data_IF_690577006809
#
_entry.id   IF_690577006809
#
_cell.length_a   1.000
_cell.length_b   1.000
_cell.length_c   1.000
_cell.angle_alpha   90.00
_cell.angle_beta   90.00
_cell.angle_gamma   90.00
#
_symmetry.space_group_name_H-M   'P 1'
#
loop_
_entity.id
_entity.type
_entity.pdbx_description
1 polymer ?
#
# COMPACT_ATOMS: atom_id res chain seq x y z
N UNK A 1 5.36 -5.72 15.23
CA UNK A 1 4.85 -4.69 14.57
C UNK A 1 3.07 -4.73 15.06
N UNK A 2 2.09 -3.82 15.90
CA UNK A 2 0.89 -3.78 15.76
C UNK A 2 -0.05 -3.13 15.20
N UNK A 3 0.41 -2.26 14.53
CA UNK A 3 -0.23 -1.10 13.68
C UNK A 3 0.48 -0.80 12.84
N UNK A 4 -0.52 -0.87 11.68
CA UNK A 4 -0.53 -0.08 10.28
C UNK A 4 -1.02 0.61 9.37
N UNK A 5 -0.38 1.65 9.30
CA UNK A 5 -1.17 2.87 8.56
C UNK A 5 -0.43 2.79 6.65
N UNK A 6 -1.85 2.68 6.18
CA UNK A 6 -1.73 2.31 4.32
C UNK A 6 -2.19 3.56 4.02
N UNK A 7 -1.45 3.65 2.98
CA UNK A 7 -2.15 5.01 2.28
C UNK A 7 -2.24 4.39 0.66
N UNK A 8 -3.03 4.34 -0.66
CA UNK A 8 -3.46 4.56 -1.77
C UNK A 8 -3.26 5.38 -2.77
N UNK A 9 -2.93 5.15 -3.91
CA UNK A 9 -3.08 6.43 -5.03
C UNK A 9 -3.86 6.02 -5.75
N UNK A 10 -4.98 6.46 -6.03
CA UNK A 10 -5.71 5.84 -7.20
C UNK A 10 -5.79 6.82 -8.48
N UNK A 11 -6.22 6.06 -9.85
CA UNK A 11 -6.33 7.35 -11.01
C UNK A 11 -7.92 7.57 -11.15
N UNK A 12 -8.78 8.24 -10.47
CA UNK A 12 -9.77 8.22 -10.66
C UNK A 12 -10.45 8.96 -12.64
N UNK A 13 -9.53 9.35 -13.03
CA UNK A 13 -9.71 9.64 -14.45
C UNK A 13 -9.18 9.60 -15.51
N UNK A 14 -8.59 7.50 -15.43
CA UNK A 14 -8.47 7.31 -16.76
C UNK A 14 -7.10 7.81 -17.54
N UNK A 15 -6.01 8.62 -16.59
CA UNK A 15 -4.70 9.16 -17.32
C UNK A 15 -4.17 8.44 -16.91
N UNK A 16 -2.77 7.53 -18.12
CA UNK A 16 -2.34 6.46 -17.80
C UNK A 16 -0.71 7.30 -16.29
N UNK A 17 -0.89 7.58 -15.16
CA UNK A 17 -0.37 7.94 -14.41
C UNK A 17 0.63 7.19 -13.85
N UNK A 18 1.67 6.87 -13.51
CA UNK A 18 2.88 6.08 -13.31
C UNK A 18 4.15 6.73 -12.00
N UNK A 19 4.08 5.80 -10.98
CA UNK A 19 4.88 6.37 -9.78
C UNK A 19 6.44 6.44 -10.59
N UNK A 20 6.84 7.50 -10.38
CA UNK A 20 8.59 7.59 -11.12
C UNK A 20 9.40 7.07 -10.01
N UNK A 21 10.67 6.58 -10.70
CA UNK A 21 11.55 5.62 -9.28
C UNK A 21 12.16 6.70 -8.83
N UNK A 22 12.32 7.76 -9.14
CA UNK A 22 12.67 9.20 -8.27
C UNK A 22 11.59 9.37 -7.04
N UNK A 23 10.25 9.30 -7.36
CA UNK A 23 9.16 9.71 -6.46
C UNK A 23 9.18 8.74 -5.39
N UNK A 24 9.43 7.45 -5.78
CA UNK A 24 9.79 6.11 -4.84
C UNK A 24 10.97 6.31 -4.19
N UNK A 25 12.09 6.58 -4.41
CA UNK A 25 13.35 6.88 -3.51
C UNK A 25 12.79 7.79 -3.00
N UNK A 26 12.17 8.88 -3.29
CA UNK A 26 11.89 9.79 -2.04
C UNK A 26 11.29 9.50 -0.81
N UNK A 27 10.30 8.82 -1.59
CA UNK A 27 9.08 8.23 -0.25
C UNK A 27 9.83 7.37 0.63
N UNK A 28 10.60 6.56 0.24
CA UNK A 28 11.36 5.57 0.61
C UNK A 28 12.68 6.10 1.92
N UNK A 29 13.36 7.07 1.26
CA UNK A 29 14.30 7.82 2.36
C UNK A 29 13.63 8.46 3.38
N UNK A 30 12.16 9.20 3.19
CA UNK A 30 11.27 9.88 3.95
C UNK A 30 10.48 8.62 5.23
N UNK A 31 10.28 7.40 4.19
CA UNK A 31 10.11 6.01 5.45
C UNK A 31 11.02 5.90 6.56
N UNK A 32 12.31 5.79 5.55
CA UNK A 32 13.78 5.00 6.54
C UNK A 32 13.62 5.77 7.35
N UNK A 33 14.00 7.55 7.32
CA UNK A 33 13.93 8.32 8.10
C UNK A 33 12.85 8.62 9.39
N UNK A 34 11.63 7.78 9.52
CA UNK A 34 10.69 7.88 9.69
C UNK A 34 10.96 7.32 11.31
N UNK A 35 10.55 8.18 12.55
CA UNK A 35 10.81 7.89 13.93
C UNK A 35 10.10 6.54 14.17
N UNK A 36 10.25 5.60 14.91
CA UNK A 36 9.26 4.40 15.74
C UNK A 36 9.01 3.99 14.37
N UNK A 37 9.12 3.79 12.94
CA UNK A 37 8.88 2.79 12.13
C UNK A 37 9.59 1.91 12.23
N UNK A 38 8.93 0.53 12.21
CA UNK A 38 9.41 -0.89 12.25
C UNK A 38 9.78 -1.58 10.92
N UNK A 39 8.90 -1.16 9.88
CA UNK A 39 9.13 -1.45 8.61
C UNK A 39 8.49 -1.13 7.89
N UNK A 40 8.76 -0.78 6.49
CA UNK A 40 7.72 -0.01 5.49
C UNK A 40 7.45 -1.31 4.02
N UNK A 41 6.30 -1.20 3.75
CA UNK A 41 6.23 -2.01 2.27
C UNK A 41 6.05 -0.97 1.18
N UNK A 42 6.61 -0.67 -0.10
CA UNK A 42 6.27 0.42 -1.07
C UNK A 42 5.56 -0.64 -2.37
N UNK A 43 4.62 -0.16 -3.07
CA UNK A 43 3.87 -1.11 -3.73
C UNK A 43 3.08 -0.37 -4.81
N UNK A 44 3.96 -0.62 -5.96
CA UNK A 44 3.84 -0.52 -7.52
C UNK A 44 3.02 -1.57 -8.43
N UNK A 45 2.29 -1.24 -9.54
CA UNK A 45 1.41 -1.62 -10.55
C UNK A 45 2.67 -3.06 -10.77
N UNK A 46 2.02 -4.27 -11.10
CA UNK A 46 2.69 -5.39 -11.56
C UNK A 46 1.71 -6.21 -12.08
N UNK A 47 1.63 -6.95 -13.10
CA UNK A 47 1.18 -7.73 -14.10
C UNK A 47 1.67 -9.40 -13.39
N UNK A 48 0.61 -9.50 -12.88
CA UNK A 48 0.83 -11.29 -12.94
C UNK A 48 -0.31 -11.63 -14.26
N UNK A 49 0.35 -13.47 -14.71
CA UNK A 49 -0.36 -14.21 -15.35
C UNK A 49 -1.18 -15.62 -14.67
N UNK A 50 -2.88 -15.35 -14.23
CA UNK A 50 -2.97 -16.00 -13.64
C UNK A 50 -3.92 -16.08 -13.86
N UNK A 51 -5.12 -17.30 -13.51
CA UNK A 51 -6.10 -18.14 -14.06
C UNK A 51 -7.35 -17.22 -14.03
N UNK A 52 -7.16 -16.06 -12.41
CA UNK A 52 -8.20 -15.73 -12.00
C UNK A 52 -8.30 -13.90 -11.47
N UNK A 53 -7.20 -13.68 -12.82
CA UNK A 53 -7.46 -12.33 -12.82
C UNK A 53 -8.73 -11.26 -13.79
N UNK A 54 -9.64 -11.13 -13.26
CA UNK A 54 -10.40 -9.84 -13.88
C UNK A 54 -9.76 -8.37 -13.90
N UNK A 55 -9.51 -7.90 -14.40
CA UNK A 55 -8.89 -6.97 -15.46
C UNK A 55 -9.31 -5.49 -14.27
N UNK A 56 -9.32 -5.62 -12.79
CA UNK A 56 -9.29 -4.55 -11.75
C UNK A 56 -7.91 -4.10 -12.10
N UNK A 57 -8.23 -2.25 -12.02
CA UNK A 57 -6.67 -1.65 -12.34
C UNK A 57 -6.16 -1.36 -10.64
N UNK A 58 -5.04 -1.64 -10.64
CA UNK A 58 -3.64 -1.77 -9.45
C UNK A 58 -3.81 -0.16 -9.24
N UNK A 59 -3.53 0.07 -7.47
CA UNK A 59 -3.42 1.48 -7.50
C UNK A 59 -1.68 1.84 -7.96
N UNK A 60 -2.24 2.79 -8.08
CA UNK A 60 -0.93 3.55 -8.94
C UNK A 60 0.59 3.52 -8.13
N UNK A 61 0.33 3.86 -6.85
CA UNK A 61 1.28 3.66 -6.12
C UNK A 61 0.12 3.38 -4.62
N UNK A 62 1.16 2.59 -3.83
CA UNK A 62 1.14 2.59 -2.24
C UNK A 62 2.03 1.94 -1.60
N UNK A 63 1.42 2.33 -0.26
CA UNK A 63 2.27 2.18 0.97
C UNK A 63 1.61 1.53 2.18
N UNK A 64 2.33 0.30 3.18
CA UNK A 64 1.65 0.05 4.47
C UNK A 64 3.00 0.28 5.25
N UNK A 65 2.44 0.95 6.33
CA UNK A 65 3.64 1.48 7.34
C UNK A 65 3.34 0.80 8.56
N UNK A 66 4.36 0.09 9.38
CA UNK A 66 4.04 -0.69 10.64
C UNK A 66 4.82 0.30 11.47
N UNK A 67 4.51 0.20 12.87
CA UNK A 67 4.11 0.89 13.97
C UNK A 67 4.07 -0.10 15.24
N UNK A 68 4.84 -0.40 16.30
CA UNK A 68 4.76 -1.44 16.91
C UNK A 68 3.52 -0.69 18.19
N UNK A 69 3.64 1.06 18.22
CA UNK A 69 2.79 1.51 19.47
C UNK A 69 1.55 2.80 18.79
N UNK A 70 1.07 2.62 18.83
CA UNK A 70 -0.29 3.37 18.27
C UNK A 70 0.14 5.29 18.82
N UNK A 71 0.62 5.53 19.60
CA UNK A 71 1.48 6.89 19.76
C UNK A 71 2.98 7.01 18.87
N UNK A 72 3.57 6.00 18.46
CA UNK A 72 4.32 6.10 17.21
C UNK A 72 4.24 6.70 15.63
N UNK A 73 2.85 6.44 15.70
CA UNK A 73 1.97 6.36 13.91
C UNK A 73 1.15 7.40 14.56
N UNK A 74 0.82 8.16 15.42
CA UNK A 74 0.22 9.59 15.71
C UNK A 74 1.02 10.54 15.48
N UNK A 75 2.06 10.16 16.62
CA UNK A 75 3.37 11.23 16.21
C UNK A 75 4.40 11.13 15.02
N UNK A 76 3.75 10.17 14.12
CA UNK A 76 4.22 10.35 12.94
C UNK A 76 3.68 10.84 11.63
N UNK A 77 1.97 11.14 12.16
CA UNK A 77 1.04 11.34 11.41
C UNK A 77 0.89 12.90 11.78
N UNK A 78 1.03 13.49 12.73
CA UNK A 78 1.06 14.73 13.58
C UNK A 78 1.56 15.84 12.47
N UNK A 79 1.11 17.18 12.61
CA UNK A 79 1.27 18.35 12.26
C UNK A 79 3.06 18.55 12.15
N UNK A 80 3.70 18.29 12.53
CA UNK A 80 5.23 18.06 12.91
C UNK A 80 5.72 16.92 12.76
N UNK A 81 5.16 15.92 12.41
CA UNK A 81 5.48 14.21 12.19
C UNK A 81 6.10 13.96 10.83
N UNK A 82 7.08 13.03 10.74
CA UNK A 82 7.88 13.05 9.81
C UNK A 82 7.00 12.76 8.26
N UNK A 83 5.71 11.75 8.09
CA UNK A 83 4.74 11.85 7.39
C UNK A 83 4.05 13.17 6.61
N UNK A 84 4.00 14.11 6.96
CA UNK A 84 4.03 15.17 6.80
C UNK A 84 4.67 15.91 5.46
N UNK A 85 6.35 15.25 5.26
CA UNK A 85 6.99 15.47 4.05
C UNK A 85 6.36 15.08 2.86
N UNK A 86 5.64 13.56 2.82
CA UNK A 86 4.93 13.41 1.86
C UNK A 86 3.70 13.36 1.41
N UNK A 87 3.14 14.44 1.77
CA UNK A 87 2.34 15.71 1.20
C UNK A 87 3.25 17.02 0.30
N UNK A 88 3.82 16.75 0.73
CA UNK A 88 4.66 18.26 -0.14
C UNK A 88 4.30 17.75 -1.25
N UNK A 89 4.02 18.57 -2.45
CA UNK A 89 3.88 18.50 -3.90
C UNK A 89 5.08 17.92 -4.52
N UNK A 90 6.43 18.46 -4.28
CA UNK A 90 7.37 18.02 -4.65
C UNK A 90 7.76 16.57 -4.68
N UNK A 91 7.22 15.46 -4.16
CA UNK A 91 7.81 13.98 -3.86
C UNK A 91 7.10 12.97 -4.47
N UNK A 92 5.97 13.20 -4.29
CA UNK A 92 4.88 12.41 -5.59
C UNK A 92 4.66 13.04 -7.09
N UNK A 93 5.66 13.91 -7.57
CA UNK A 93 5.02 14.98 -8.55
C UNK A 93 4.80 14.38 -9.82
N UNK A 94 5.15 13.15 -10.22
CA UNK A 94 4.67 12.23 -11.05
C UNK A 94 3.40 11.53 -11.03
N UNK A 95 2.75 11.66 -10.09
CA UNK A 95 1.40 10.77 -9.81
C UNK A 95 0.55 12.05 -9.49
N UNK A 96 0.91 13.27 -9.27
CA UNK A 96 -0.03 14.98 -9.05
C UNK A 96 -1.30 14.58 -9.47
N UNK A 97 -2.63 14.72 -8.89
CA UNK A 97 -3.61 14.32 -9.19
C UNK A 97 -4.52 13.13 -9.20
N UNK A 98 -3.66 12.08 -8.38
CA UNK A 98 -4.34 11.10 -8.01
C UNK A 98 -4.65 10.92 -6.38
N UNK A 99 -6.03 10.37 -5.99
CA UNK A 99 -6.71 10.10 -5.27
C UNK A 99 -5.61 9.48 -4.58
N UNK A 100 -5.49 9.98 -3.13
CA UNK A 100 -5.00 9.40 -1.98
C UNK A 100 -6.25 8.62 -1.21
N UNK A 101 -6.03 7.08 -0.70
CA UNK A 101 -7.15 7.42 0.57
C UNK A 101 -5.78 6.48 1.23
N UNK A 102 -6.32 6.73 2.65
CA UNK A 102 -5.37 6.37 3.72
C UNK A 102 -6.55 5.68 4.99
N UNK A 103 -5.66 4.97 5.53
CA UNK A 103 -6.46 3.90 6.54
C UNK A 103 -4.97 3.56 8.10
N UNK A 104 -5.64 3.64 9.29
CA UNK A 104 -4.85 3.04 10.26
C UNK A 104 -5.74 1.87 10.51
N UNK A 105 -4.92 0.53 11.18
CA UNK A 105 -5.54 -0.33 11.08
C UNK A 105 -4.60 -0.98 12.49
N UNK A 106 -5.06 -2.06 13.29
CA UNK A 106 -4.62 -2.49 14.33
C UNK A 106 -4.06 -4.29 13.33
N UNK A 107 -2.62 -4.63 13.74
CA UNK A 107 -2.77 -5.93 12.70
C UNK A 107 -2.53 -7.17 13.36
N UNK A 108 -2.79 -8.10 13.30
CA UNK A 108 -3.20 -9.64 13.77
C UNK A 108 -1.93 -10.37 12.78
N UNK A 109 -0.77 -10.96 12.99
CA UNK A 109 -0.24 -11.89 12.57
C UNK A 109 -0.91 -13.11 13.14
N UNK A 110 -0.37 -14.12 11.70
CA UNK A 110 -0.97 -15.63 12.18
C UNK A 110 0.86 -16.08 11.58
N UNK A 111 0.74 -16.84 12.09
CA UNK A 111 2.43 -17.64 12.29
C UNK A 111 1.97 -18.60 11.10
N UNK A 112 3.50 -18.79 9.94
CA UNK A 112 3.36 -19.09 8.92
C UNK A 112 4.80 -20.46 9.10
N UNK A 113 4.65 -21.36 8.12
CA UNK A 113 6.22 -22.09 8.61
C UNK A 113 7.54 -21.64 7.86
N UNK A 114 7.29 -20.59 6.67
CA UNK A 114 8.42 -19.96 6.36
C UNK A 114 7.62 -18.25 6.67
N UNK A 115 8.34 -17.75 7.39
CA UNK A 115 7.80 -16.02 7.47
C UNK A 115 9.05 -15.22 7.15
N UNK A 116 10.35 -16.02 6.20
CA UNK A 116 11.27 -15.27 5.95
C UNK A 116 11.08 -14.84 4.06
N UNK A 117 11.69 -13.77 3.75
CA UNK A 117 11.65 -13.30 2.59
C UNK A 117 13.15 -13.61 1.77
N UNK A 118 13.25 -14.39 0.97
CA UNK A 118 14.36 -14.83 0.47
C UNK A 118 14.61 -13.82 -0.67
N UNK A 119 14.86 -12.62 -1.16
CA UNK A 119 14.95 -11.51 -1.77
C UNK A 119 15.65 -11.69 -2.85
N UNK A 120 16.95 -12.14 -2.00
CA UNK A 120 18.47 -12.46 -2.99
C UNK A 120 18.06 -13.61 -3.98
N UNK A 121 17.22 -14.60 -3.53
CA UNK A 121 16.65 -15.93 -4.35
C UNK A 121 15.81 -15.72 -5.74
N UNK A 122 15.07 -15.02 -4.96
CA UNK A 122 13.15 -15.10 -5.58
C UNK A 122 12.68 -13.40 -6.06
N UNK A 123 13.79 -12.76 -6.01
CA UNK A 123 13.68 -11.11 -6.40
C UNK A 123 12.12 -10.41 -5.43
N UNK A 124 12.01 -9.21 -5.89
CA UNK A 124 11.05 -8.45 -4.95
C UNK A 124 9.81 -9.58 -5.13
N UNK A 125 8.99 -9.56 -4.09
CA UNK A 125 8.08 -10.24 -3.93
C UNK A 125 6.76 -9.29 -4.21
N UNK A 126 5.62 -10.28 -5.14
CA UNK A 126 4.28 -9.80 -5.43
C UNK A 126 3.08 -10.10 -4.65
N UNK A 127 2.60 -9.34 -3.87
CA UNK A 127 1.41 -9.25 -3.19
C UNK A 127 0.13 -8.78 -3.70
N UNK A 128 -0.71 -9.36 -3.11
CA UNK A 128 -2.79 -9.48 -3.91
C UNK A 128 -2.55 -7.96 -2.40
N UNK A 129 -2.84 -6.87 -3.66
CA UNK A 129 -3.33 -5.68 -2.00
C UNK A 129 -4.74 -5.70 -2.51
N UNK A 130 -5.18 -6.10 -0.88
CA UNK A 130 -6.91 -6.13 -0.86
C UNK A 130 -7.46 -4.65 -0.58
N UNK A 131 -7.89 -3.52 -1.16
CA UNK A 131 -8.03 -2.61 -0.71
C UNK A 131 -9.51 -2.25 -0.10
N UNK A 132 -9.99 -1.89 0.80
CA UNK A 132 -11.40 -1.89 1.10
C UNK A 132 -11.89 -0.50 1.43
N UNK A 133 -12.34 0.30 0.23
CA UNK A 133 -12.59 1.84 0.08
C UNK A 133 -13.73 2.52 1.25
N UNK A 134 -14.15 1.31 2.22
CA UNK A 134 -15.28 2.05 2.24
C UNK A 134 -15.75 0.76 3.14
N UNK A 135 -16.88 1.24 4.33
CA UNK A 135 -18.33 0.15 4.86
C UNK A 135 -18.71 0.04 3.52
N UNK A 136 -19.34 -1.44 3.43
CA UNK A 136 -20.18 -1.93 2.44
C UNK A 136 -21.59 -1.14 2.24
N UNK A 137 -21.95 -0.32 1.48
CA UNK A 137 -23.34 0.27 1.20
C UNK A 137 -24.44 -0.96 1.55
N UNK A 138 -24.18 -2.31 0.91
CA UNK A 138 -25.29 -2.91 0.92
C UNK A 138 -24.10 -4.26 1.26
N UNK A 139 -24.21 -5.22 2.12
CA UNK A 139 -23.57 -6.35 2.69
C UNK A 139 -23.77 -7.57 1.50
N UNK A 140 -24.76 -7.19 0.79
CA UNK A 140 -25.11 -8.79 -0.10
C UNK A 140 -24.87 -8.52 -1.37
N UNK A 141 -24.48 -7.29 -1.68
CA UNK A 141 -23.72 -6.57 -2.79
C UNK A 141 -22.36 -6.78 -2.47
N UNK A 142 -21.64 -6.66 -1.77
CA UNK A 142 -20.45 -6.68 -0.76
C UNK A 142 -19.33 -7.98 -1.05
N UNK A 143 -20.64 -8.76 -0.47
CA UNK A 143 -20.62 -10.62 -0.28
C UNK A 143 -20.28 -11.16 -1.55
N UNK A 144 -21.32 -10.94 -2.56
CA UNK A 144 -21.32 -11.11 -4.25
C UNK A 144 -20.09 -10.57 -5.02
N UNK A 145 -19.46 -9.47 -4.61
CA UNK A 145 -18.46 -8.72 -5.20
C UNK A 145 -16.89 -9.51 -5.05
N UNK A 146 -16.72 -9.85 -3.76
CA UNK A 146 -15.57 -10.50 -3.03
C UNK A 146 -15.72 -12.17 -3.46
N UNK A 147 -16.67 -12.74 -3.31
CA UNK A 147 -16.73 -14.41 -3.81
C UNK A 147 -15.62 -14.34 -5.28
N UNK A 148 -15.21 -15.34 -5.35
CA UNK A 148 -14.30 -15.90 -6.60
C UNK A 148 -14.98 -15.79 -7.51
N UNK A 149 -15.92 -16.06 -8.01
CA UNK A 149 -16.65 -15.68 -8.69
C UNK A 149 -16.86 -14.51 -9.65
N UNK A 150 -16.20 -13.20 -8.99
CA UNK A 150 -17.45 -11.58 -9.62
C UNK A 150 -15.59 -10.75 -9.23
N UNK A 151 -14.37 -10.88 -9.20
CA UNK A 151 -13.58 -10.22 -8.78
C UNK A 151 -12.37 -10.26 -7.52
N UNK A 152 -10.78 -10.39 -8.19
CA UNK A 152 -10.31 -10.74 -7.17
C UNK A 152 -9.25 -9.65 -7.35
N UNK A 153 -8.32 -9.43 -5.99
CA UNK A 153 -7.68 -8.16 -5.81
C UNK A 153 -6.37 -7.95 -6.44
N UNK A 154 -6.12 -6.66 -6.97
CA UNK A 154 -4.86 -6.05 -7.67
C UNK A 154 -3.41 -7.31 -7.33
N UNK A 155 -3.33 -7.29 -8.45
CA UNK A 155 -1.34 -7.87 -7.94
C UNK A 155 -0.41 -6.35 -8.00
N UNK A 156 0.28 -6.39 -6.67
CA UNK A 156 1.08 -5.27 -6.62
C UNK A 156 2.49 -5.82 -6.67
N UNK A 157 3.51 -5.35 -6.89
CA UNK A 157 5.41 -5.58 -6.94
C UNK A 157 5.31 -5.24 -5.20
N UNK A 158 5.89 -5.75 -4.20
CA UNK A 158 6.30 -5.04 -3.32
C UNK A 158 7.96 -4.94 -2.76
N UNK A 159 8.71 -3.90 -2.49
CA UNK A 159 9.38 -3.75 -1.81
C UNK A 159 9.70 -3.40 -0.57
N UNK A 160 10.06 -4.00 0.35
CA UNK A 160 10.65 -3.94 1.68
C UNK A 160 11.67 -3.40 2.34
N UNK A 161 11.36 -1.86 3.11
CA UNK A 161 12.43 -1.27 3.65
C UNK A 161 12.21 -1.28 5.02
#
# INVERSE_FOLDING_TARGET
>A
MRFAYLAFFENPQGNQLVASKADIEAVAEIVALTPGLTSANLYTPETAQDLFNPQEEAPIFGMQLYFDELSALEDAMAPSGRLQALANPGVLASIQGAKATQQAMYVRHFPVDDATLDIAKNGDPCSYVVHYPGPAQDLNIWMHHRSPSAGHAPVSRHSRH
#
